data_IF_307303541410
#
_entry.id   IF_307303541410
#
_cell.length_a   1.000
_cell.length_b   1.000
_cell.length_c   1.000
_cell.angle_alpha   90.00
_cell.angle_beta   90.00
_cell.angle_gamma   90.00
#
_symmetry.space_group_name_H-M   'P 1'
#
loop_
_entity.id
_entity.type
_entity.pdbx_description
1 polymer ?
#
# COMPACT_ATOMS: atom_id res chain seq x y z
N UNK A 1 -9.80 0.05 10.56
CA UNK A 1 -9.14 0.67 9.39
C UNK A 1 -7.99 -0.95 9.31
N UNK A 2 -7.55 -1.08 8.34
CA UNK A 2 -6.62 -2.18 7.67
C UNK A 2 -5.29 -1.83 8.52
N UNK A 3 -4.78 -3.00 8.93
CA UNK A 3 -3.55 -2.89 10.05
C UNK A 3 -2.76 -4.40 9.29
N UNK A 4 -3.36 -5.29 8.22
CA UNK A 4 -2.33 -6.20 7.88
C UNK A 4 -3.21 -6.41 6.17
N UNK A 5 -2.19 -6.74 5.22
CA UNK A 5 -2.50 -7.78 4.22
C UNK A 5 -1.64 -8.37 3.03
N UNK A 6 -1.30 -8.64 2.62
CA UNK A 6 -0.77 -10.13 1.72
C UNK A 6 -0.90 -9.55 0.86
N UNK A 7 0.65 -10.77 0.50
CA UNK A 7 1.36 -10.64 -1.33
C UNK A 7 1.26 -11.58 -1.40
N UNK A 8 0.84 -11.95 -2.36
CA UNK A 8 0.65 -13.69 -3.32
C UNK A 8 2.05 -13.60 -4.49
N UNK A 9 3.16 -14.56 -5.16
CA UNK A 9 3.59 -14.32 -5.96
C UNK A 9 3.31 -14.57 -7.48
N UNK A 10 1.89 -14.87 -7.35
CA UNK A 10 1.11 -14.84 -9.00
C UNK A 10 0.95 -13.13 -8.90
N UNK A 11 0.69 -12.27 -8.48
CA UNK A 11 0.63 -11.10 -8.22
C UNK A 11 0.98 -10.66 -9.77
N UNK A 12 2.58 -10.82 -9.55
CA UNK A 12 3.76 -10.44 -9.96
C UNK A 12 3.33 -10.27 -11.73
N UNK A 13 2.53 -10.95 -12.27
CA UNK A 13 2.33 -11.39 -13.98
C UNK A 13 1.11 -10.42 -14.16
N UNK A 14 0.48 -9.59 -13.24
CA UNK A 14 -0.72 -8.93 -12.99
C UNK A 14 0.22 -7.20 -13.25
N UNK A 15 0.82 -7.27 -12.42
CA UNK A 15 1.66 -5.90 -11.78
C UNK A 15 2.44 -5.79 -13.11
N UNK A 16 3.56 -6.28 -13.86
CA UNK A 16 4.08 -6.12 -14.59
C UNK A 16 3.32 -5.89 -16.07
N UNK A 17 1.57 -6.17 -16.17
CA UNK A 17 1.17 -5.35 -17.25
C UNK A 17 0.82 -4.05 -16.78
N UNK A 18 1.11 -3.98 -15.90
CA UNK A 18 0.13 -2.20 -15.36
C UNK A 18 1.36 -1.10 -15.21
N UNK A 19 2.75 -1.65 -14.56
CA UNK A 19 3.78 -0.57 -14.65
C UNK A 19 4.61 -1.00 -15.96
N UNK A 20 5.38 0.47 -16.08
CA UNK A 20 5.85 0.57 -17.67
C UNK A 20 7.43 -0.31 -16.96
N UNK A 21 7.85 0.40 -16.10
CA UNK A 21 9.32 -0.28 -15.14
C UNK A 21 9.27 -1.28 -14.16
N UNK A 22 10.33 -1.97 -14.16
CA UNK A 22 10.34 -2.56 -12.36
C UNK A 22 11.77 -3.01 -12.45
N UNK A 23 11.78 -2.48 -11.51
CA UNK A 23 13.50 -2.62 -10.80
C UNK A 23 13.97 -3.89 -10.74
N UNK A 24 14.60 -4.89 -11.56
CA UNK A 24 15.32 -6.25 -11.79
C UNK A 24 15.42 -6.15 -10.05
N UNK A 25 15.91 -5.81 -9.16
CA UNK A 25 15.98 -6.03 -7.65
C UNK A 25 14.82 -6.27 -7.06
N UNK A 26 14.10 -5.54 -7.30
CA UNK A 26 12.85 -5.68 -6.27
C UNK A 26 12.23 -7.04 -5.98
N UNK A 27 11.91 -7.93 -5.30
CA UNK A 27 11.08 -9.14 -4.95
C UNK A 27 9.99 -8.95 -4.48
N UNK A 28 8.94 -9.79 -4.71
CA UNK A 28 8.15 -9.47 -3.80
C UNK A 28 8.38 -11.21 -3.32
N UNK A 29 8.05 -10.61 -1.70
CA UNK A 29 8.02 -11.82 -0.54
C UNK A 29 6.70 -12.12 -0.44
N UNK A 30 6.01 -13.23 -0.69
CA UNK A 30 4.82 -13.85 -0.42
C UNK A 30 4.35 -13.85 1.19
N UNK A 31 3.69 -13.28 1.79
CA UNK A 31 2.87 -13.07 3.30
C UNK A 31 2.84 -12.30 3.71
N UNK A 32 1.84 -12.39 5.05
CA UNK A 32 1.64 -10.71 5.28
C UNK A 32 2.66 -9.47 5.71
N UNK A 33 2.31 -8.41 5.42
CA UNK A 33 2.53 -7.17 4.95
C UNK A 33 2.30 -6.58 6.41
N UNK A 34 2.57 -5.90 7.32
CA UNK A 34 2.15 -5.23 8.79
C UNK A 34 3.17 -3.77 8.88
N UNK A 35 2.80 -2.64 9.56
CA UNK A 35 3.38 -2.17 9.91
C UNK A 35 4.64 -2.02 9.88
N UNK A 36 5.10 -0.95 9.29
CA UNK A 36 6.87 -0.75 9.38
C UNK A 36 7.59 -1.90 8.99
N UNK A 37 7.21 -2.66 8.28
CA UNK A 37 7.86 -3.98 7.05
C UNK A 37 7.90 -2.43 5.44
N UNK A 38 8.84 -3.10 5.14
CA UNK A 38 9.19 -2.78 3.27
C UNK A 38 8.07 -3.37 2.29
N UNK A 39 7.55 -3.30 1.80
CA UNK A 39 6.61 -4.34 0.65
C UNK A 39 6.36 -2.85 -0.59
N UNK A 40 6.20 -3.72 -1.76
CA UNK A 40 6.10 -2.85 -3.20
C UNK A 40 4.96 -2.04 -3.31
N UNK A 41 5.08 -1.22 -3.93
CA UNK A 41 3.98 0.11 -4.12
C UNK A 41 4.55 0.45 -5.64
N UNK A 42 2.91 0.81 -6.40
CA UNK A 42 3.43 1.44 -7.88
C UNK A 42 2.95 2.85 -7.28
N UNK A 43 4.47 4.05 -7.80
CA UNK A 43 4.21 5.02 -7.92
C UNK A 43 4.26 5.77 -9.50
N UNK A 44 4.30 6.78 -9.78
CA UNK A 44 4.41 7.76 -10.97
C UNK A 44 5.71 8.30 -11.30
N UNK A 45 6.49 8.06 -12.19
CA UNK A 45 7.52 8.49 -12.87
C UNK A 45 7.35 9.52 -14.36
N UNK A 46 8.03 10.39 -14.87
CA UNK A 46 8.74 10.90 -16.04
C UNK A 46 8.03 9.72 -17.05
N UNK A 47 8.52 8.30 -16.72
CA UNK A 47 8.53 7.18 -17.73
C UNK A 47 7.22 6.44 -17.50
N UNK A 48 6.82 6.66 -16.65
CA UNK A 48 5.35 6.10 -16.58
C UNK A 48 5.13 5.40 -14.90
N UNK A 49 4.54 4.33 -14.82
CA UNK A 49 4.00 3.40 -13.86
C UNK A 49 5.26 2.72 -13.11
N UNK A 50 6.19 3.09 -12.50
CA UNK A 50 6.95 2.26 -11.56
C UNK A 50 6.69 1.59 -10.47
N UNK A 51 7.83 -0.05 -10.36
CA UNK A 51 7.62 -0.41 -9.30
C UNK A 51 8.06 -0.28 -8.18
N UNK A 52 8.15 0.43 -6.92
CA UNK A 52 8.82 0.73 -6.25
C UNK A 52 9.18 -0.21 -5.20
N UNK A 53 9.95 0.33 -3.51
CA UNK A 53 9.33 -0.41 -2.24
C UNK A 53 8.99 0.66 -1.33
N UNK A 54 8.01 0.88 -0.32
CA UNK A 54 7.83 1.74 0.42
C UNK A 54 7.98 0.91 2.16
N UNK A 55 8.29 1.97 2.95
CA UNK A 55 7.88 1.49 4.41
C UNK A 55 6.79 1.97 5.06
N UNK A 56 6.24 0.88 5.05
CA UNK A 56 4.61 1.36 6.09
C UNK A 56 4.82 2.08 7.04
N UNK A 57 4.25 3.29 7.25
CA UNK A 57 4.27 3.85 8.46
C UNK A 57 4.60 5.39 8.09
N UNK A 58 3.34 6.41 7.85
CA UNK A 58 4.00 7.64 7.96
C UNK A 58 3.89 8.47 9.24
N UNK A 59 5.65 9.05 9.14
CA UNK A 59 6.13 9.53 10.42
C UNK A 59 5.76 10.97 10.76
N UNK A 60 4.64 11.00 12.02
CA UNK A 60 4.14 12.24 12.36
C UNK A 60 5.37 12.88 12.82
N UNK A 61 5.49 14.29 12.48
CA UNK A 61 6.57 15.77 12.87
C UNK A 61 6.58 15.91 14.61
N UNK A 62 5.52 15.62 15.33
CA UNK A 62 5.53 16.11 16.32
C UNK A 62 5.62 15.04 17.25
N UNK A 63 5.64 13.47 16.87
CA UNK A 63 5.17 12.72 18.37
C UNK A 63 6.16 11.69 17.68
N UNK A 64 6.93 10.75 18.14
CA UNK A 64 7.37 9.37 18.25
C UNK A 64 6.21 8.11 17.56
N UNK A 65 5.15 8.53 17.17
CA UNK A 65 4.15 7.70 16.13
C UNK A 65 3.86 7.84 14.80
N UNK A 66 3.53 6.34 14.53
CA UNK A 66 3.41 6.37 13.09
C UNK A 66 2.14 6.10 12.42
N UNK A 67 1.74 7.17 11.35
CA UNK A 67 0.26 6.84 11.29
C UNK A 67 0.26 5.89 10.18
N UNK A 68 -0.60 5.04 10.30
CA UNK A 68 -0.53 3.95 9.22
C UNK A 68 -1.95 3.85 8.26
N UNK A 69 -2.81 4.53 8.76
CA UNK A 69 -3.72 5.20 7.60
C UNK A 69 -4.50 6.71 7.82
N UNK A 70 -5.20 6.83 6.89
CA UNK A 70 -5.46 8.19 5.94
C UNK A 70 -7.21 7.87 6.40
N UNK A 71 -7.93 8.63 6.84
CA UNK A 71 -9.26 9.10 6.25
C UNK A 71 -9.09 9.85 5.12
N UNK A 72 -9.79 9.27 3.71
CA UNK A 72 -10.21 10.15 2.86
C UNK A 72 -10.91 11.45 3.18
N UNK A 73 -11.85 11.45 4.06
CA UNK A 73 -12.76 12.47 4.20
C UNK A 73 -11.70 13.67 4.78
N UNK A 74 -10.71 13.42 5.30
CA UNK A 74 -9.86 14.37 6.53
C UNK A 74 -8.46 14.43 5.82
N UNK A 75 -7.90 13.80 4.74
CA UNK A 75 -6.75 13.64 4.57
C UNK A 75 -5.90 14.94 3.37
N UNK A 76 -6.85 15.81 3.22
CA UNK A 76 -6.45 17.11 2.35
C UNK A 76 -6.39 17.81 3.65
N UNK A 77 -7.03 18.10 4.83
CA UNK A 77 -6.97 18.81 5.57
C UNK A 77 -5.80 18.70 6.78
N UNK A 78 -5.21 17.59 6.83
CA UNK A 78 -3.83 17.71 7.95
C UNK A 78 -2.80 18.22 7.07
N UNK A 79 -2.24 19.21 7.59
CA UNK A 79 -0.62 19.55 6.86
C UNK A 79 0.64 18.71 6.81
N UNK A 80 0.67 17.51 7.45
CA UNK A 80 1.68 16.53 7.88
C UNK A 80 1.18 15.53 6.48
N UNK A 81 -0.13 15.21 5.94
CA UNK A 81 -0.81 14.63 4.28
C UNK A 81 -0.42 15.40 3.72
N UNK A 82 -0.70 17.09 3.73
CA UNK A 82 -0.78 17.47 2.12
C UNK A 82 0.65 17.21 0.98
N UNK A 83 1.27 17.23 1.32
CA UNK A 83 2.97 16.54 0.71
C UNK A 83 2.73 15.48 -0.08
N UNK A 84 2.25 14.33 0.72
CA UNK A 84 2.10 13.22 0.12
C UNK A 84 0.45 13.01 -0.73
N UNK A 85 -0.16 13.17 -0.76
CA UNK A 85 -1.52 12.99 -1.09
C UNK A 85 -1.70 14.33 -2.71
N UNK A 86 -0.57 14.87 -2.45
CA UNK A 86 -0.79 16.11 -3.56
C UNK A 86 0.45 15.65 -4.50
N UNK A 87 1.47 15.27 -4.20
CA UNK A 87 2.66 15.11 -5.01
C UNK A 87 3.33 13.49 -4.18
N UNK A 88 2.99 12.67 -4.01
CA UNK A 88 3.54 11.23 -3.38
C UNK A 88 2.39 10.26 -3.28
N UNK A 89 1.62 10.12 -4.41
CA UNK A 89 0.57 9.14 -4.70
C UNK A 89 0.95 7.63 -4.70
N UNK A 90 0.22 6.88 -4.63
CA UNK A 90 0.89 5.37 -5.18
C UNK A 90 -0.46 4.52 -4.56
N UNK A 91 -0.20 3.44 -5.39
CA UNK A 91 -0.98 2.25 -5.30
C UNK A 91 0.09 1.13 -4.68
N UNK A 92 -0.51 0.23 -3.50
CA UNK A 92 -0.54 -0.45 -2.90
C UNK A 92 -0.98 -1.64 -3.12
N UNK A 93 -0.24 -2.78 -4.62
CA UNK A 93 -0.67 -3.72 -4.65
C UNK A 93 -1.04 -4.89 -3.39
N UNK A 94 -2.03 -5.53 -3.27
CA UNK A 94 -2.18 -6.70 -2.64
C UNK A 94 -2.95 -7.67 -3.27
N UNK A 95 -3.11 -9.15 -2.80
CA UNK A 95 -4.05 -10.21 -2.84
C UNK A 95 -4.96 -9.51 -1.92
N UNK A 96 -5.19 -9.19 -1.02
CA UNK A 96 -6.38 -8.94 -0.40
C UNK A 96 -5.69 -8.24 1.35
N UNK A 97 -6.98 -7.79 1.98
CA UNK A 97 -6.20 -7.04 3.42
C UNK A 97 -7.40 -8.11 4.22
N UNK A 98 -6.89 -7.75 5.87
CA UNK A 98 -7.20 -8.24 6.53
C UNK A 98 -8.39 -7.22 7.43
N UNK A 99 -9.28 -7.51 8.00
CA UNK A 99 -10.04 -6.74 9.01
C UNK A 99 -10.64 -7.52 11.00
N UNK A 100 -10.62 -6.84 11.47
CA UNK A 100 -11.15 -7.56 13.04
C UNK A 100 -12.07 -6.76 13.02
N UNK A 101 -13.26 -7.52 13.92
CA UNK A 101 -14.15 -6.83 14.33
C UNK A 101 -14.21 -6.94 15.84
N UNK A 102 -15.39 -6.38 16.55
CA UNK A 102 -14.91 -6.03 17.85
C UNK A 102 -15.14 -7.67 18.86
N UNK A 103 -15.14 -8.54 18.30
CA UNK A 103 -15.69 -9.71 19.08
C UNK A 103 -13.83 -10.33 18.80
N UNK A 104 -13.15 -9.40 17.85
CA UNK A 104 -11.43 -9.82 17.42
C UNK A 104 -11.58 -11.33 16.55
N UNK A 105 -12.97 -11.18 15.43
CA UNK A 105 -12.91 -12.04 14.63
C UNK A 105 -12.13 -11.48 13.23
N UNK A 106 -11.73 -12.46 12.83
CA UNK A 106 -10.32 -11.91 11.50
C UNK A 106 -11.21 -12.42 10.23
N UNK A 107 -11.84 -11.20 9.20
CA UNK A 107 -12.07 -11.70 8.21
C UNK A 107 -10.71 -10.89 6.84
N UNK A 108 -10.93 -11.41 6.06
CA UNK A 108 -10.31 -11.29 4.35
C UNK A 108 -11.29 -10.66 3.51
N UNK A 109 -10.81 -9.49 2.77
CA UNK A 109 -11.53 -9.17 2.13
C UNK A 109 -10.04 -8.96 0.84
N UNK A 110 -11.13 -9.49 -0.71
CA UNK A 110 -10.45 -9.88 -1.72
C UNK A 110 -11.52 -9.31 -2.52
N UNK A 111 -10.97 -9.19 -4.11
CA UNK A 111 -11.73 -8.64 -4.95
C UNK A 111 -12.57 -10.44 -5.36
N UNK A 112 -13.65 -10.21 -6.47
CA UNK A 112 -14.36 -11.23 -6.86
C UNK A 112 -14.22 -11.99 -7.99
N UNK A 113 -13.08 -11.55 -8.86
CA UNK A 113 -12.28 -12.05 -9.53
C UNK A 113 -10.99 -12.82 -9.29
N UNK A 114 -11.06 -12.59 -8.24
CA UNK A 114 -9.22 -12.79 -7.96
C UNK A 114 -8.36 -12.46 -8.43
N UNK A 115 -8.43 -10.83 -8.77
CA UNK A 115 -7.29 -10.26 -9.55
C UNK A 115 -6.43 -9.36 -8.36
N UNK A 116 -5.75 -8.63 -8.50
CA UNK A 116 -4.73 -7.82 -7.53
C UNK A 116 -5.49 -6.78 -7.10
N UNK A 117 -5.77 -6.67 -6.01
CA UNK A 117 -6.11 -4.96 -5.17
C UNK A 117 -5.36 -4.50 -5.20
N UNK A 118 -5.64 -3.21 -5.98
CA UNK A 118 -4.82 -1.93 -5.78
C UNK A 118 -5.59 -1.08 -4.42
N UNK A 119 -4.83 -0.72 -3.43
CA UNK A 119 -5.15 0.41 -2.33
C UNK A 119 -4.50 1.37 -2.56
N UNK A 120 -5.19 2.60 -2.67
CA UNK A 120 -4.66 3.62 -2.37
C UNK A 120 -3.59 3.97 -1.66
N UNK A 121 -2.99 4.69 -1.71
CA UNK A 121 -1.56 5.25 -0.83
C UNK A 121 -0.83 6.72 -0.91
N UNK A 122 -0.14 7.18 -0.04
CA UNK A 122 0.51 8.04 -0.63
C UNK A 122 2.52 7.66 0.67
N UNK A 123 3.28 8.55 0.23
CA UNK A 123 4.47 8.74 1.00
C UNK A 123 4.83 10.17 1.01
#
# INVERSE_FOLDING_TARGET
MCSRYYIDLDMMEEISRVVQNIDGRIRLTQGDIRPTDVAPVIGQSEHGLELGICRWGYPLSKSKGLVINARVETVLDKPSFQNGILYHRLLIPAGGFYEWNSLKEKSIFTRLDSSVLYMAGFC
#
